data_IF_099557401709
#
_entry.id   IF_099557401709
#
_cell.length_a   1.000
_cell.length_b   1.000
_cell.length_c   1.000
_cell.angle_alpha   90.00
_cell.angle_beta   90.00
_cell.angle_gamma   90.00
#
_symmetry.space_group_name_H-M   'P 1'
#
loop_
_entity.id
_entity.type
_entity.pdbx_description
1 polymer ?
#
# COMPACT_ATOMS: atom_id res chain seq x y z
N UNK A 1 13.61 -3.81 -0.19
CA UNK A 1 13.79 -2.52 -0.69
C UNK A 1 12.51 -2.18 -0.11
N UNK A 2 12.46 -1.07 0.83
CA UNK A 2 11.45 0.27 1.36
C UNK A 2 11.03 1.09 -0.03
N UNK A 3 10.03 1.12 -1.00
CA UNK A 3 9.54 1.81 -2.00
C UNK A 3 8.75 3.31 -1.45
N UNK A 4 9.30 4.52 -1.17
CA UNK A 4 8.78 5.42 -0.72
C UNK A 4 7.66 6.19 -1.50
N UNK A 5 7.92 5.62 -2.95
CA UNK A 5 6.22 6.54 -3.75
C UNK A 5 5.27 5.84 -3.02
N UNK A 6 5.50 3.85 -2.94
CA UNK A 6 4.30 3.30 -2.93
C UNK A 6 3.74 3.45 -1.44
N UNK A 7 4.39 3.36 -0.31
CA UNK A 7 4.18 4.15 0.72
C UNK A 7 3.14 5.11 0.96
N UNK A 8 3.47 6.27 -0.12
CA UNK A 8 3.28 7.59 0.33
C UNK A 8 1.26 7.36 -0.55
N UNK A 9 1.28 6.63 -1.80
CA UNK A 9 0.32 6.37 -2.28
C UNK A 9 -0.72 5.49 -1.36
N UNK A 10 -0.47 4.66 -0.85
CA UNK A 10 -1.03 4.04 0.54
C UNK A 10 -1.31 5.03 1.28
N UNK A 11 -0.96 5.58 2.15
CA UNK A 11 -1.66 7.26 2.70
C UNK A 11 -2.29 7.91 2.68
N UNK A 12 -1.84 8.37 1.22
CA UNK A 12 -3.30 9.27 0.79
C UNK A 12 -4.22 8.34 0.17
N UNK A 13 -4.41 6.92 0.23
CA UNK A 13 -5.32 6.41 -0.11
C UNK A 13 -6.02 6.51 1.49
N UNK A 14 -5.91 5.96 2.33
CA UNK A 14 -6.09 5.78 3.61
C UNK A 14 -6.80 6.91 3.98
N UNK A 15 -5.86 8.21 3.74
CA UNK A 15 -6.41 9.37 4.03
C UNK A 15 -7.75 10.24 3.39
N UNK A 16 -7.76 9.61 1.67
CA UNK A 16 -8.67 10.03 1.11
C UNK A 16 -9.80 9.38 1.45
N UNK A 17 -9.72 7.90 2.12
CA UNK A 17 -10.96 6.90 2.30
C UNK A 17 -11.31 7.71 3.80
N UNK A 18 -10.90 8.43 4.60
CA UNK A 18 -11.73 9.04 5.97
C UNK A 18 -11.55 8.04 7.18
N UNK A 19 -9.94 7.27 6.88
CA UNK A 19 -9.51 6.26 7.79
C UNK A 19 -8.90 7.39 9.36
N UNK A 20 -9.15 6.91 10.19
CA UNK A 20 -8.86 7.33 11.38
C UNK A 20 -7.34 6.98 11.35
N UNK A 21 -6.74 8.50 12.29
CA UNK A 21 -5.48 8.51 12.38
C UNK A 21 -4.52 7.39 12.80
N UNK A 22 -5.77 7.17 14.11
CA UNK A 22 -5.00 5.85 14.90
C UNK A 22 -4.53 4.33 14.11
N UNK A 23 -5.60 4.35 12.96
CA UNK A 23 -5.80 3.30 12.15
C UNK A 23 -4.88 3.42 11.19
N UNK A 24 -4.14 4.62 10.27
CA UNK A 24 -3.22 4.93 9.89
C UNK A 24 -1.57 4.81 10.51
N UNK A 25 -1.91 5.24 11.52
CA UNK A 25 -0.57 4.96 12.47
C UNK A 25 -0.30 3.62 12.31
N UNK A 26 -1.41 2.98 13.09
CA UNK A 26 -1.13 0.99 13.20
C UNK A 26 -0.47 0.57 11.81
N UNK A 27 -1.11 1.31 10.50
CA UNK A 27 -0.32 1.41 9.25
C UNK A 27 1.19 1.32 9.07
N UNK A 28 1.36 2.57 9.48
CA UNK A 28 2.99 2.82 9.38
C UNK A 28 3.89 2.35 10.20
N UNK A 29 3.28 2.10 11.68
CA UNK A 29 4.09 0.82 12.52
C UNK A 29 4.35 0.11 11.76
N UNK A 30 3.23 -1.10 10.96
CA UNK A 30 3.64 -2.50 10.60
C UNK A 30 4.62 -1.73 9.09
N UNK A 31 4.14 -0.82 8.51
CA UNK A 31 4.97 -0.98 7.27
C UNK A 31 6.66 -0.66 7.83
N UNK A 32 7.39 0.12 8.77
CA UNK A 32 8.19 0.26 9.06
C UNK A 32 8.66 -1.09 10.00
N UNK A 33 7.71 -1.92 10.17
CA UNK A 33 8.67 -3.31 10.48
C UNK A 33 8.63 -3.94 9.49
N UNK A 34 8.43 -3.83 8.13
CA UNK A 34 8.76 -4.88 6.86
C UNK A 34 10.26 -5.34 6.89
N UNK A 35 10.56 -6.42 6.53
CA UNK A 35 11.60 -7.05 6.17
C UNK A 35 12.13 -6.82 4.40
N UNK A 36 13.43 -6.39 4.23
CA UNK A 36 13.38 -6.48 3.12
C UNK A 36 12.75 -7.58 1.79
N UNK A 37 12.67 -8.84 1.86
CA UNK A 37 12.01 -10.03 1.45
C UNK A 37 10.44 -9.81 1.96
N UNK A 38 9.89 -8.78 2.87
CA UNK A 38 8.60 -9.15 3.11
C UNK A 38 7.88 -8.71 1.81
N UNK A 39 6.52 -9.57 1.22
CA UNK A 39 5.22 -8.46 0.45
C UNK A 39 4.88 -7.45 1.27
N UNK A 40 5.01 -6.10 0.41
CA UNK A 40 3.71 -4.80 0.86
C UNK A 40 2.61 -5.17 1.14
N UNK A 41 2.02 -5.17 2.78
CA UNK A 41 0.72 -5.75 2.88
C UNK A 41 -0.24 -4.59 2.24
N UNK A 42 -1.44 -4.49 2.37
CA UNK A 42 -2.61 -3.92 1.55
C UNK A 42 -2.97 -3.28 2.97
N UNK A 43 -3.05 -1.75 2.56
CA UNK A 43 -3.20 -1.10 4.09
C UNK A 43 -5.01 -1.31 4.65
N UNK A 44 -5.98 -1.57 3.76
CA UNK A 44 -7.22 -2.10 3.62
C UNK A 44 -7.50 -2.84 4.49
N UNK A 45 -6.58 -4.44 4.05
CA UNK A 45 -7.27 -5.24 4.31
C UNK A 45 -6.54 -5.38 6.19
N UNK A 46 -5.15 -4.71 6.52
CA UNK A 46 -4.78 -4.87 7.45
C UNK A 46 -5.77 -4.09 8.51
N UNK A 47 -6.03 -2.99 8.02
CA UNK A 47 -7.05 -2.13 9.18
C UNK A 47 -8.39 -2.76 9.49
N UNK A 48 -8.58 -4.10 8.62
CA UNK A 48 -10.09 -4.68 9.05
C UNK A 48 -9.35 -6.55 9.35
N UNK A 49 -8.29 -6.56 9.84
CA UNK A 49 -7.62 -7.14 10.86
C UNK A 49 -7.01 -8.53 9.65
N UNK A 50 -6.89 -8.58 8.53
CA UNK A 50 -6.01 -9.43 7.42
C UNK A 50 -4.99 -8.98 6.69
N UNK A 51 -4.10 -9.64 6.53
CA UNK A 51 -2.88 -9.13 5.88
C UNK A 51 -2.70 -10.06 4.52
N UNK A 52 -3.07 -9.03 3.69
CA UNK A 52 -3.11 -9.50 2.06
C UNK A 52 -1.78 -8.79 1.24
N UNK A 53 -1.03 -9.37 0.82
CA UNK A 53 0.17 -9.07 0.21
C UNK A 53 -0.04 -8.47 -1.16
N UNK A 54 -0.15 -7.14 -1.84
CA UNK A 54 -0.19 -6.32 -2.90
C UNK A 54 0.50 -7.15 -4.06
N UNK A 55 -0.23 -7.24 -4.87
CA UNK A 55 0.69 -7.80 -6.52
C UNK A 55 0.67 -7.06 -7.27
N UNK A 56 2.41 -6.36 -7.74
CA UNK A 56 2.55 -6.02 -8.36
C UNK A 56 1.86 -6.07 -10.11
N UNK A 57 1.22 -5.24 -10.32
CA UNK A 57 0.97 -5.48 -12.43
C UNK A 57 1.79 -4.96 -12.72
N UNK A 58 2.06 -5.10 -13.98
CA UNK A 58 2.55 -4.34 -15.44
C UNK A 58 2.37 -3.24 -15.36
N UNK A 59 3.74 -2.56 -16.05
CA UNK A 59 3.91 -0.47 -15.61
C UNK A 59 2.71 -0.16 -17.00
N UNK A 60 1.77 0.58 -16.53
CA UNK A 60 1.19 1.13 -17.26
C UNK A 60 1.37 2.78 -17.55
N UNK A 61 2.64 2.85 -18.82
CA UNK A 61 3.23 4.27 -19.13
C UNK A 61 3.57 4.61 -18.31
N UNK A 62 3.39 5.85 -17.19
CA UNK A 62 4.61 6.27 -16.42
C UNK A 62 3.89 6.02 -14.86
N UNK A 63 3.06 4.64 -14.89
CA UNK A 63 2.74 4.36 -13.74
C UNK A 63 2.81 3.06 -13.41
N UNK A 64 3.18 2.61 -12.11
CA UNK A 64 3.89 1.24 -11.70
C UNK A 64 2.00 1.06 -11.06
N UNK A 65 0.98 -0.13 -11.60
CA UNK A 65 -0.45 -0.33 -10.25
C UNK A 65 0.18 -1.81 -9.61
N UNK A 66 0.01 -0.98 -8.33
CA UNK A 66 -0.13 -1.79 -7.42
C UNK A 66 -1.58 -2.65 -6.81
N UNK A 67 -2.21 -3.86 -7.22
CA UNK A 67 -3.40 -4.76 -6.76
C UNK A 67 -3.51 -5.45 -5.52
N UNK A 68 -4.67 -5.25 -4.76
CA UNK A 68 -4.36 -6.07 -3.50
C UNK A 68 -5.45 -7.47 -4.31
N UNK A 69 -5.14 -8.83 -3.95
CA UNK A 69 -5.98 -9.62 -4.38
C UNK A 69 -7.10 -9.94 -3.85
N UNK A 70 -7.33 -9.98 -2.46
CA UNK A 70 -8.61 -9.40 -1.44
C UNK A 70 -9.16 -8.88 -1.64
N UNK A 71 -9.17 -7.40 -1.45
CA UNK A 71 -10.03 -6.53 -1.63
C UNK A 71 -10.13 -5.80 -2.84
N UNK A 72 -9.23 -6.08 -3.62
CA UNK A 72 -9.35 -5.69 -5.23
C UNK A 72 -9.17 -4.24 -5.80
N UNK A 73 -8.26 -3.53 -4.33
CA UNK A 73 -8.04 -1.93 -4.34
C UNK A 73 -7.10 -1.83 -5.10
N UNK A 74 -6.94 -1.11 -6.42
CA UNK A 74 -5.29 -0.77 -6.76
C UNK A 74 -5.12 0.97 -6.41
N UNK A 75 -3.58 0.84 -6.64
CA UNK A 75 -3.15 2.02 -6.15
C UNK A 75 -1.82 2.04 -7.70
N UNK A 76 -2.43 3.04 -7.79
CA UNK A 76 -1.40 3.98 -9.36
C UNK A 76 -0.30 4.47 -8.30
N UNK A 77 0.67 4.27 -8.68
CA UNK A 77 2.03 4.83 -8.22
C UNK A 77 2.59 5.27 -9.68
N UNK A 78 3.22 6.83 -9.35
CA UNK A 78 3.80 7.06 -10.32
C UNK A 78 5.15 6.72 -10.74
N UNK A 79 5.42 6.36 -11.56
CA UNK A 79 7.39 6.29 -11.78
C UNK A 79 7.70 7.60 -12.31
N UNK A 80 8.83 7.81 -11.00
CA UNK A 80 9.69 9.29 -11.73
C UNK A 80 10.24 9.03 -12.57
N UNK A 81 10.59 9.24 -13.68
CA UNK A 81 11.82 9.18 -14.44
C UNK A 81 13.14 9.44 -13.92
#
# INVERSE_FOLDING_TARGET
>A
MQSPALFHALLDYLEAHNTLPIDIQRFVDRWHRLRPHDAFPCPVCYLVGEEQPLAALPAQGDFEPFKCPGCQTQFDIPIDE
#
